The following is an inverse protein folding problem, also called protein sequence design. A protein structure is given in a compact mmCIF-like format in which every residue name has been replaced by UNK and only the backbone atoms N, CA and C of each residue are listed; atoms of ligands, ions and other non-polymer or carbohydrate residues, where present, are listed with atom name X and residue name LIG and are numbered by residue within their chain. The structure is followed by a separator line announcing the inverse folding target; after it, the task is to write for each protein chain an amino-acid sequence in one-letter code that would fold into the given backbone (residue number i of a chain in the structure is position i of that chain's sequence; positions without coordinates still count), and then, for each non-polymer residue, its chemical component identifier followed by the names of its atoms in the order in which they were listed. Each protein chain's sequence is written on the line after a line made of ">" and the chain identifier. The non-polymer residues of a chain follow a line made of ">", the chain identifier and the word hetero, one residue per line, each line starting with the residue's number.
data_IF_981202117055
#
_entry.id   IF_981202117055
#
_cell.length_a   1.000
_cell.length_b   1.000
_cell.length_c   1.000
_cell.angle_alpha   90.00
_cell.angle_beta   90.00
_cell.angle_gamma   90.00
#
_symmetry.space_group_name_H-M   'P 1'
#
loop_
_entity.id
_entity.type
_entity.pdbx_description
1 polymer ?
#
# COMPACT_ATOMS: atom_id res chain seq x y z
N UNK A 1 -15.39 -10.48 32.81
CA UNK A 1 -14.54 -11.48 32.71
C UNK A 1 -14.01 -11.15 31.20
N UNK A 2 -13.59 -9.85 30.93
CA UNK A 2 -13.10 -10.29 29.54
C UNK A 2 -11.83 -8.97 29.39
N UNK A 3 -11.26 -9.20 30.28
CA UNK A 3 -10.11 -7.65 30.86
C UNK A 3 -9.12 -7.63 30.10
N UNK A 4 -8.79 -8.03 28.70
CA UNK A 4 -7.24 -8.13 28.33
C UNK A 4 -6.97 -8.01 26.45
N UNK A 5 -8.17 -7.26 26.28
CA UNK A 5 -7.87 -6.78 24.94
C UNK A 5 -8.03 -5.26 24.62
N UNK A 6 -6.52 -5.28 24.22
CA UNK A 6 -5.94 -3.63 24.26
C UNK A 6 -6.40 -3.06 23.37
N UNK A 7 -7.30 -2.22 23.29
CA UNK A 7 -7.59 -1.00 22.05
C UNK A 7 -7.48 0.42 22.08
N UNK A 8 -6.41 0.17 21.22
CA UNK A 8 -5.43 1.74 21.12
C UNK A 8 -6.26 2.62 20.81
N UNK A 9 -6.51 3.86 21.76
CA UNK A 9 -7.13 5.26 21.37
C UNK A 9 -6.51 6.35 20.57
N UNK A 10 -5.13 6.57 20.53
CA UNK A 10 -4.32 6.77 19.84
C UNK A 10 -2.78 6.06 19.78
N UNK A 11 -1.68 6.69 18.99
CA UNK A 11 -0.50 5.58 18.46
C UNK A 11 0.06 5.64 19.66
N UNK A 12 0.03 6.67 20.78
CA UNK A 12 0.92 5.94 21.60
C UNK A 12 -0.04 4.96 22.44
N UNK A 13 -1.20 4.54 22.75
CA UNK A 13 -1.80 3.50 23.46
C UNK A 13 -1.91 2.53 22.28
N UNK A 14 -0.62 2.23 21.46
CA UNK A 14 -0.35 0.87 20.62
C UNK A 14 0.82 0.19 21.54
N UNK A 15 1.64 1.09 22.41
CA UNK A 15 2.68 1.16 23.21
C UNK A 15 2.21 0.53 24.55
N UNK A 16 2.38 -0.89 24.38
CA UNK A 16 1.91 -1.66 25.87
C UNK A 16 2.64 -1.01 26.98
N UNK A 17 3.96 -0.66 26.78
CA UNK A 17 4.88 0.19 27.99
C UNK A 17 5.56 0.80 27.22
N UNK A 18 6.83 1.92 27.85
CA UNK A 18 7.85 2.53 27.05
C UNK A 18 8.67 1.93 26.86
N UNK A 19 8.69 0.42 26.65
CA UNK A 19 10.10 -0.39 26.18
C UNK A 19 9.20 -1.30 24.53
N UNK A 20 7.75 -0.72 24.66
CA UNK A 20 7.23 -1.70 23.86
C UNK A 20 7.01 -0.75 22.37
N UNK A 21 7.93 -1.21 21.19
CA UNK A 21 8.24 -0.48 20.10
C UNK A 21 6.76 -0.82 19.03
N UNK A 22 6.50 0.22 18.45
CA UNK A 22 5.68 0.03 17.19
C UNK A 22 5.89 0.25 15.81
N UNK A 23 5.30 -0.36 15.00
CA UNK A 23 6.42 -1.34 13.63
C UNK A 23 5.05 -0.82 13.09
N UNK A 24 5.45 -0.04 11.76
CA UNK A 24 5.22 0.29 10.35
C UNK A 24 3.73 1.05 10.77
N UNK A 25 3.75 2.35 10.76
CA UNK A 25 2.43 3.43 10.21
C UNK A 25 3.92 4.19 9.12
N UNK A 26 3.12 4.20 7.88
CA UNK A 26 3.33 5.33 7.56
C UNK A 26 2.07 6.28 7.69
N UNK A 27 1.98 7.10 8.68
CA UNK A 27 1.02 8.02 8.36
C UNK A 27 1.59 9.30 7.74
N UNK A 28 -0.02 9.28 6.34
CA UNK A 28 0.43 10.10 5.39
C UNK A 28 0.01 12.42 6.52
N UNK A 29 0.93 12.80 6.70
CA UNK A 29 1.36 13.69 7.40
C UNK A 29 1.22 14.99 6.67
N UNK A 30 1.74 14.80 5.16
CA UNK A 30 1.78 15.98 4.40
C UNK A 30 0.43 15.84 3.85
N UNK A 31 -0.04 16.93 3.10
CA UNK A 31 -0.60 17.04 2.14
C UNK A 31 -0.27 16.69 0.92
N UNK A 32 0.79 16.94 0.28
CA UNK A 32 1.39 16.47 -0.90
C UNK A 32 1.39 14.89 -0.87
N UNK A 33 1.39 14.44 0.11
CA UNK A 33 1.77 12.73 0.11
C UNK A 33 0.48 12.13 0.26
N UNK A 34 -0.74 13.02 0.90
CA UNK A 34 -2.17 12.25 0.76
C UNK A 34 -2.46 12.65 -0.85
N UNK A 35 -1.63 13.94 -1.40
CA UNK A 35 -2.25 14.46 -2.53
C UNK A 35 -1.65 14.02 -3.95
N UNK A 36 -0.87 12.32 -4.13
CA UNK A 36 0.28 12.24 -4.48
C UNK A 36 -0.59 11.33 -6.05
N UNK A 37 -2.18 11.55 -5.66
CA UNK A 37 -3.18 11.04 -7.04
C UNK A 37 -3.69 12.72 -7.56
N UNK A 38 -3.79 13.73 -7.22
CA UNK A 38 -4.21 14.86 -7.49
C UNK A 38 -3.66 15.48 -8.46
N UNK A 39 -2.06 16.09 -7.98
CA UNK A 39 -1.39 16.59 -8.45
C UNK A 39 -0.93 16.16 -9.84
N UNK A 40 -1.09 14.82 -10.43
CA UNK A 40 -0.83 14.57 -11.77
C UNK A 40 -2.14 15.23 -12.96
N UNK A 41 -3.40 15.28 -12.11
CA UNK A 41 -4.46 15.34 -12.98
C UNK A 41 -4.54 16.54 -13.45
N UNK A 42 -4.27 17.53 -12.26
CA UNK A 42 -4.24 18.81 -12.41
C UNK A 42 -3.10 19.38 -13.18
N UNK A 43 -2.46 19.03 -13.52
CA UNK A 43 -1.04 19.46 -14.31
C UNK A 43 -1.73 19.23 -15.83
N UNK A 44 -2.21 17.88 -16.18
CA UNK A 44 -2.74 17.23 -17.39
C UNK A 44 -3.75 17.93 -17.80
N UNK A 45 -4.65 17.81 -17.14
CA UNK A 45 -5.79 18.88 -17.41
C UNK A 45 -6.42 20.59 -17.36
N UNK A 46 -4.99 21.08 -17.05
CA UNK A 46 -4.98 22.17 -17.37
C UNK A 46 -4.82 22.91 -18.75
N UNK A 47 -4.42 22.15 -19.46
CA UNK A 47 -4.06 22.44 -20.78
C UNK A 47 -4.82 21.92 -21.65
N UNK A 48 -5.85 20.88 -20.73
CA UNK A 48 -7.30 20.63 -21.72
C UNK A 48 -8.53 21.57 -21.62
N UNK A 49 -9.73 21.95 -21.79
CA UNK A 49 -10.77 22.60 -21.71
C UNK A 49 -11.29 21.45 -20.71
N UNK A 50 -10.97 21.76 -19.52
CA UNK A 50 -11.70 20.63 -18.53
C UNK A 50 -12.90 20.68 -18.50
N UNK A 51 -12.95 21.78 -18.16
CA UNK A 51 -14.97 22.08 -17.92
C UNK A 51 -15.85 21.46 -19.38
N UNK A 52 -14.99 21.18 -20.39
CA UNK A 52 -15.44 20.29 -21.36
C UNK A 52 -15.73 18.72 -21.50
N UNK A 53 -14.70 18.39 -20.26
CA UNK A 53 -14.29 17.10 -20.29
C UNK A 53 -14.72 16.34 -19.04
N UNK A 54 -15.59 17.11 -18.12
CA UNK A 54 -16.13 16.24 -17.18
C UNK A 54 -17.22 15.59 -16.79
N UNK A 55 -17.26 14.52 -16.38
CA UNK A 55 -17.30 13.01 -16.18
C UNK A 55 -18.45 13.17 -15.16
N UNK A 56 -19.44 12.36 -15.02
CA UNK A 56 -20.63 12.00 -13.97
C UNK A 56 -19.69 11.77 -12.75
N UNK A 57 -20.08 11.87 -11.90
CA UNK A 57 -19.18 11.42 -10.80
C UNK A 57 -17.76 12.41 -10.13
N UNK A 58 -17.68 12.53 -11.37
CA UNK A 58 -16.06 13.49 -11.33
C UNK A 58 -16.39 14.79 -10.00
N UNK A 59 -15.37 14.83 -8.84
CA UNK A 59 -15.48 15.83 -8.19
C UNK A 59 -15.29 17.18 -8.62
N UNK A 60 -15.70 17.91 -8.43
CA UNK A 60 -15.42 19.70 -8.35
C UNK A 60 -15.25 20.59 -6.85
N UNK A 61 -14.34 21.69 -7.39
CA UNK A 61 -14.93 22.86 -6.36
C UNK A 61 -15.90 23.71 -6.28
N UNK A 62 -16.51 23.94 -6.36
CA UNK A 62 -18.10 24.96 -6.07
C UNK A 62 -17.90 25.58 -4.90
N UNK A 63 -18.17 26.90 -4.97
CA UNK A 63 -18.42 28.35 -4.09
C UNK A 63 -19.78 28.64 -3.92
N UNK A 64 -20.36 27.96 -2.83
CA UNK A 64 -21.61 28.16 -2.84
C UNK A 64 -22.33 29.12 -1.10
N UNK A 65 -22.81 29.48 -1.12
CA UNK A 65 -23.79 29.96 0.61
C UNK A 65 -22.33 30.53 1.08
N UNK A 66 -21.17 31.53 0.66
CA UNK A 66 -20.18 32.06 1.27
C UNK A 66 -19.34 31.04 1.63
N UNK A 67 -18.64 29.79 1.07
CA UNK A 67 -18.15 29.03 1.93
C UNK A 67 -17.66 28.11 -0.07
N UNK A 68 -16.43 27.56 0.04
CA UNK A 68 -15.73 26.40 -0.43
C UNK A 68 -16.49 25.33 -0.38
N UNK A 69 -17.18 24.29 -1.47
CA UNK A 69 -18.13 23.02 -0.88
C UNK A 69 -17.24 22.42 -2.21
N UNK A 70 -17.14 20.77 -1.66
CA UNK A 70 -16.58 19.77 -2.90
C UNK A 70 -17.76 19.00 -3.11
N UNK A 71 -18.95 18.91 -4.20
CA UNK A 71 -19.45 18.44 -4.91
C UNK A 71 -19.00 17.19 -6.16
N UNK A 72 -20.01 16.58 -6.23
CA UNK A 72 -19.90 16.04 -7.64
C UNK A 72 -20.92 15.90 -8.89
N UNK A 73 -20.32 15.93 -9.73
CA UNK A 73 -21.47 16.15 -11.38
C UNK A 73 -22.04 15.12 -10.91
N UNK A 74 -23.68 15.20 -11.12
CA UNK A 74 -24.70 14.17 -10.65
C UNK A 74 -25.09 13.58 -12.20
N UNK A 75 -24.89 14.94 -13.27
CA UNK A 75 -25.46 14.75 -14.34
C UNK A 75 -25.58 15.79 -14.95
N UNK A 76 -24.88 15.41 -16.19
CA UNK A 76 -24.72 16.08 -17.27
C UNK A 76 -25.64 16.41 -18.39
N UNK A 77 -26.00 17.53 -18.53
CA UNK A 77 -27.51 18.09 -19.45
C UNK A 77 -26.50 17.83 -21.23
N UNK A 78 -27.87 17.61 -21.74
CA UNK A 78 -27.34 16.99 -23.17
C UNK A 78 -27.00 18.41 -24.32
N UNK A 79 -27.27 19.83 -23.21
CA UNK A 79 -26.26 21.29 -24.74
C UNK A 79 -24.88 21.28 -23.82
N UNK A 80 -24.73 20.33 -23.26
CA UNK A 80 -23.10 20.64 -22.67
C UNK A 80 -22.95 22.19 -21.56
N UNK A 81 -23.76 23.15 -21.53
CA UNK A 81 -23.48 23.77 -20.70
C UNK A 81 -23.34 24.00 -19.31
N UNK A 82 -24.69 23.40 -18.83
CA UNK A 82 -24.95 23.46 -17.67
C UNK A 82 -24.79 21.72 -17.22
N UNK A 83 -24.49 21.87 -16.03
CA UNK A 83 -24.15 20.29 -14.88
C UNK A 83 -24.95 20.40 -13.52
N UNK A 84 -25.79 19.28 -13.50
CA UNK A 84 -26.05 18.99 -11.59
C UNK A 84 -25.01 19.10 -10.79
N UNK A 85 -24.96 19.67 -9.80
CA UNK A 85 -23.73 19.27 -8.88
C UNK A 85 -24.45 19.24 -7.61
N UNK A 86 -24.37 18.23 -7.06
CA UNK A 86 -25.11 17.47 -5.76
C UNK A 86 -23.62 18.47 -4.21
N UNK A 87 -24.59 19.66 -3.90
CA UNK A 87 -24.03 20.12 -2.92
C UNK A 87 -24.18 19.98 -1.55
N UNK A 88 -25.19 19.36 -1.49
CA UNK A 88 -25.85 18.66 0.19
C UNK A 88 -26.09 17.17 0.15
N UNK A 89 -26.82 16.46 0.64
CA UNK A 89 -27.61 15.35 1.03
C UNK A 89 -28.99 15.77 0.46
N UNK A 90 -29.70 17.28 0.03
CA UNK A 90 -30.79 17.24 -0.37
C UNK A 90 -31.07 18.95 -1.06
N UNK A 91 -29.88 18.54 -1.59
CA UNK A 91 -29.47 19.90 -2.21
C UNK A 91 -28.71 19.69 -3.41
N UNK A 92 -29.53 20.00 -4.94
CA UNK A 92 -29.04 20.17 -6.29
C UNK A 92 -28.86 21.69 -6.84
N UNK A 93 -27.73 21.62 -7.22
CA UNK A 93 -27.24 22.99 -7.95
C UNK A 93 -27.60 22.89 -9.71
N UNK A 94 -28.17 23.61 -10.77
CA UNK A 94 -27.71 23.00 -11.94
C UNK A 94 -26.84 24.58 -12.15
N UNK A 95 -25.52 24.02 -12.60
CA UNK A 95 -24.22 25.06 -12.61
C UNK A 95 -23.96 25.09 -14.16
N UNK A 96 -23.64 26.43 -14.38
CA UNK A 96 -23.14 26.81 -15.92
C UNK A 96 -22.05 25.96 -15.89
N UNK A 97 -21.32 25.43 -16.55
CA UNK A 97 -19.90 24.93 -17.14
C UNK A 97 -18.84 25.88 -17.04
N UNK A 98 -18.58 27.17 -17.25
CA UNK A 98 -18.26 28.39 -17.38
C UNK A 98 -18.73 29.18 -16.11
N UNK A 99 -19.48 28.59 -14.70
CA UNK A 99 -19.44 29.58 -13.96
C UNK A 99 -17.92 29.41 -13.29
N UNK A 100 -17.79 31.09 -12.61
CA UNK A 100 -16.67 31.35 -11.82
C UNK A 100 -16.59 30.61 -10.42
N UNK A 101 -17.77 30.42 -9.87
CA UNK A 101 -17.74 29.60 -8.84
C UNK A 101 -17.31 28.17 -8.90
N UNK A 102 -17.41 27.59 -9.99
CA UNK A 102 -16.75 26.27 -10.12
C UNK A 102 -15.51 25.78 -10.51
N UNK A 103 -14.64 25.53 -10.07
CA UNK A 103 -13.24 25.22 -9.99
C UNK A 103 -12.94 23.41 -9.96
N UNK A 104 -11.72 23.40 -10.78
CA UNK A 104 -11.21 21.89 -10.55
C UNK A 104 -11.57 21.58 -9.37
N UNK A 105 -11.68 20.24 -9.32
CA UNK A 105 -11.53 19.42 -7.54
C UNK A 105 -10.09 19.57 -6.74
N UNK A 106 -9.91 20.09 -5.59
CA UNK A 106 -8.83 20.67 -5.03
C UNK A 106 -8.29 22.08 -5.12
N UNK A 107 -8.90 22.42 -6.10
CA UNK A 107 -8.06 23.99 -6.49
C UNK A 107 -8.05 24.64 -5.00
N UNK A 108 -8.75 24.62 -3.97
CA UNK A 108 -9.09 25.28 -2.82
C UNK A 108 -8.17 24.70 -1.64
N UNK A 109 -7.74 23.22 -1.97
CA UNK A 109 -7.33 23.05 -0.64
C UNK A 109 -6.23 23.61 -0.29
N UNK A 110 -5.55 24.00 0.71
CA UNK A 110 -4.74 24.68 1.40
C UNK A 110 -4.10 23.93 2.53
N UNK A 111 -2.73 24.20 3.05
CA UNK A 111 -2.27 24.10 4.09
C UNK A 111 -2.88 23.63 5.60
N UNK A 112 -3.71 24.57 5.75
CA UNK A 112 -4.95 24.45 6.94
C UNK A 112 -5.96 23.77 7.08
N UNK A 113 -5.94 22.46 6.30
CA UNK A 113 -6.92 21.66 6.25
C UNK A 113 -6.27 20.09 7.17
N UNK A 114 -7.03 19.82 7.77
CA UNK A 114 -6.36 18.45 8.39
C UNK A 114 -6.66 17.33 7.54
N UNK A 115 -5.63 16.28 7.97
CA UNK A 115 -5.37 15.07 7.70
C UNK A 115 -6.07 14.72 9.43
N UNK A 116 -7.21 13.67 9.27
CA UNK A 116 -7.88 12.76 9.76
C UNK A 116 -6.76 11.29 10.16
N UNK A 117 -6.24 10.80 10.87
CA UNK A 117 -5.54 9.75 11.66
C UNK A 117 -6.73 9.34 12.35
N UNK A 118 -7.35 8.43 11.63
CA UNK A 118 -8.39 7.16 12.54
C UNK A 118 -8.06 5.61 12.62
N UNK A 119 -8.09 5.14 13.60
CA UNK A 119 -7.93 3.97 13.69
C UNK A 119 -8.98 3.15 13.15
N UNK A 120 -8.88 1.56 12.20
CA UNK A 120 -9.64 0.73 12.14
C UNK A 120 -9.53 -0.72 12.99
N UNK A 121 -10.63 -1.18 13.33
CA UNK A 121 -10.42 -2.43 14.11
C UNK A 121 -11.42 -3.27 13.22
N UNK A 122 -11.05 -4.41 12.60
CA UNK A 122 -11.82 -5.37 12.52
C UNK A 122 -12.44 -6.70 12.85
N UNK A 123 -13.58 -6.46 13.43
CA UNK A 123 -14.54 -7.69 13.57
C UNK A 123 -15.00 -8.66 13.05
N UNK A 124 -15.36 -9.91 13.23
CA UNK A 124 -15.58 -10.61 12.90
C UNK A 124 -17.00 -11.81 13.63
N UNK A 125 -18.31 -11.37 12.94
CA UNK A 125 -19.38 -11.88 13.42
C UNK A 125 -19.31 -13.39 13.71
N UNK A 126 -19.57 -14.30 14.34
CA UNK A 126 -19.86 -15.54 14.47
C UNK A 126 -20.94 -15.94 15.19
N UNK A 127 -21.81 -15.39 14.93
CA UNK A 127 -23.36 -15.90 14.85
C UNK A 127 -23.86 -15.44 16.69
N UNK A 128 -22.94 -15.71 17.40
CA UNK A 128 -23.21 -15.54 19.12
C UNK A 128 -21.99 -14.17 19.48
N UNK A 129 -21.22 -13.74 18.37
CA UNK A 129 -20.25 -12.80 19.39
C UNK A 129 -19.88 -11.65 18.37
N UNK A 130 -19.86 -10.72 18.24
CA UNK A 130 -18.44 -9.63 17.97
C UNK A 130 -16.98 -9.85 18.55
N UNK A 131 -16.48 -10.38 17.79
CA UNK A 131 -14.82 -10.40 18.21
C UNK A 131 -13.90 -9.30 17.27
N UNK A 132 -12.86 -8.67 18.02
CA UNK A 132 -11.72 -8.30 16.53
C UNK A 132 -11.02 -9.79 16.53
N UNK A 133 -10.68 -9.52 14.96
CA UNK A 133 -9.71 -10.75 14.63
C UNK A 133 -8.63 -10.56 13.69
N UNK A 134 -8.56 -9.11 13.23
CA UNK A 134 -7.39 -8.65 12.83
C UNK A 134 -6.53 -7.43 13.90
N UNK A 135 -5.25 -7.12 13.63
CA UNK A 135 -4.42 -6.26 13.90
C UNK A 135 -5.00 -4.86 13.60
N UNK A 136 -5.57 -4.13 14.25
CA UNK A 136 -5.81 -2.30 14.28
C UNK A 136 -5.24 -1.58 13.01
N UNK A 137 -5.68 -1.22 11.83
CA UNK A 137 -4.92 -0.30 11.04
C UNK A 137 -4.73 1.51 11.80
N UNK A 138 -4.20 1.82 10.81
CA UNK A 138 -4.48 3.53 11.09
C UNK A 138 -4.71 4.17 9.33
N UNK A 139 -6.10 4.87 9.40
CA UNK A 139 -6.44 5.83 8.21
C UNK A 139 -5.68 7.03 7.97
N UNK A 140 -5.33 7.46 7.00
CA UNK A 140 -4.98 8.88 7.09
C UNK A 140 -5.88 9.12 6.12
N UNK A 141 -6.57 10.41 5.84
CA UNK A 141 -7.38 10.98 5.26
C UNK A 141 -7.53 12.12 5.40
N UNK A 142 -7.97 13.43 4.15
CA UNK A 142 -7.92 14.68 4.22
C UNK A 142 -9.42 14.80 4.37
N UNK A 143 -9.50 15.69 5.54
CA UNK A 143 -11.12 16.51 5.73
C UNK A 143 -11.88 16.54 4.86
N UNK A 144 -11.04 17.34 3.79
CA UNK A 144 -11.79 17.31 2.54
C UNK A 144 -12.69 16.30 1.47
N UNK A 145 -11.51 14.58 2.24
CA UNK A 145 -12.79 13.42 1.27
C UNK A 145 -14.10 13.78 1.86
N UNK A 146 -14.99 12.90 1.33
CA UNK A 146 -16.19 12.82 1.31
C UNK A 146 -16.23 11.52 2.10
N UNK A 147 -17.77 10.90 2.63
CA UNK A 147 -18.11 9.52 3.47
C UNK A 147 -18.14 8.76 2.09
N UNK A 148 -18.22 9.25 1.09
CA UNK A 148 -18.35 7.91 0.09
C UNK A 148 -16.67 8.05 -0.35
N UNK A 149 -15.75 9.02 -0.61
CA UNK A 149 -14.34 8.47 -0.77
C UNK A 149 -13.91 7.25 0.54
N UNK A 150 -14.15 7.76 1.87
CA UNK A 150 -14.08 7.16 2.94
C UNK A 150 -14.57 5.30 2.46
N UNK A 151 -15.84 5.34 2.21
CA UNK A 151 -16.21 3.84 2.15
C UNK A 151 -15.39 3.10 0.90
N UNK A 152 -14.84 4.33 0.10
CA UNK A 152 -13.71 3.41 -1.05
C UNK A 152 -12.69 3.12 -1.00
N UNK A 153 -12.31 3.99 0.59
CA UNK A 153 -10.53 3.62 1.02
C UNK A 153 -11.11 1.89 2.15
N UNK A 154 -11.78 2.05 2.58
CA UNK A 154 -12.49 1.28 3.32
C UNK A 154 -13.00 0.01 2.69
N UNK A 155 -13.30 -0.40 1.66
CA UNK A 155 -13.33 -1.05 0.46
C UNK A 155 -12.38 -1.72 0.18
N UNK A 156 -11.11 -0.75 -0.11
CA UNK A 156 -9.72 -1.43 -0.45
C UNK A 156 -8.81 -1.97 0.13
N UNK A 157 -9.14 -1.28 1.44
CA UNK A 157 -8.45 -2.08 2.98
C UNK A 157 -9.43 -3.51 2.91
N UNK A 158 -10.46 -3.77 2.81
CA UNK A 158 -10.97 -5.25 2.97
C UNK A 158 -10.77 -5.95 1.52
N UNK A 159 -10.68 -5.59 0.60
CA UNK A 159 -10.03 -5.91 -0.82
C UNK A 159 -9.04 -6.89 -0.34
N UNK A 160 -7.69 -6.72 0.05
CA UNK A 160 -6.80 -7.37 0.61
C UNK A 160 -7.31 -8.62 1.56
N UNK A 161 -8.06 -8.78 1.97
CA UNK A 161 -8.57 -9.98 2.64
C UNK A 161 -9.62 -10.64 2.30
N UNK A 162 -10.07 -10.66 1.01
CA UNK A 162 -11.11 -11.43 -0.31
C UNK A 162 -11.28 -11.57 -1.41
N UNK A 163 -11.35 -12.14 -1.91
CA UNK A 163 -11.59 -12.97 -3.42
C UNK A 163 -11.93 -11.24 -4.20
N UNK A 164 -11.36 -11.18 -5.43
CA UNK A 164 -11.64 -10.19 -6.32
C UNK A 164 -13.00 -10.36 -6.72
N UNK A 165 -13.55 -11.27 -7.18
CA UNK A 165 -14.70 -11.46 -7.52
C UNK A 165 -16.33 -11.05 -6.25
N UNK A 166 -15.42 -11.18 -5.14
CA UNK A 166 -16.87 -10.61 -4.04
C UNK A 166 -16.88 -9.34 -4.07
N UNK A 167 -18.11 -8.79 -3.86
CA UNK A 167 -18.88 -7.41 -3.55
C UNK A 167 -18.39 -7.11 -2.19
N UNK A 168 -17.52 -6.41 -1.80
CA UNK A 168 -17.35 -6.32 -0.13
C UNK A 168 -18.22 -5.25 0.40
N UNK A 169 -19.18 -4.81 0.39
CA UNK A 169 -20.34 -4.24 0.48
C UNK A 169 -21.42 -5.37 0.75
N UNK A 170 -21.25 -6.46 0.12
CA UNK A 170 -22.49 -7.62 0.50
C UNK A 170 -21.64 -8.31 1.39
N UNK A 171 -20.33 -8.26 2.36
CA UNK A 171 -19.40 -9.03 3.32
C UNK A 171 -19.17 -8.19 3.93
N UNK A 172 -19.44 -7.04 4.27
CA UNK A 172 -18.73 -6.00 5.54
C UNK A 172 -19.70 -4.96 5.50
N UNK A 173 -19.47 -4.80 6.99
CA UNK A 173 -20.96 -3.09 7.56
C UNK A 173 -19.30 -2.72 7.80
N UNK A 174 -19.70 -0.87 7.73
CA UNK A 174 -18.49 -0.38 7.98
C UNK A 174 -18.99 1.25 9.16
N UNK A 175 -18.56 1.23 10.36
CA UNK A 175 -19.08 1.97 11.37
C UNK A 175 -17.83 2.90 12.02
N UNK A 176 -18.47 4.24 12.26
CA UNK A 176 -18.11 5.26 12.74
C UNK A 176 -18.60 4.86 14.27
N UNK A 177 -17.10 4.76 15.16
CA UNK A 177 -17.68 4.82 16.81
C UNK A 177 -17.04 6.32 17.36
N UNK A 178 -17.38 6.72 18.07
CA UNK A 178 -17.03 7.87 19.30
C UNK A 178 -16.72 7.06 20.18
N UNK A 179 -15.41 7.25 20.57
CA UNK A 179 -14.53 6.96 22.21
C UNK A 179 -15.62 7.45 23.37
N UNK A 180 -15.39 8.59 23.31
CA UNK A 180 -15.99 9.98 23.88
C UNK A 180 -16.90 10.32 23.78
N UNK A 181 -17.78 10.25 25.00
CA UNK A 181 -19.33 10.60 25.20
C UNK A 181 -19.97 10.55 24.00
N UNK A 182 -21.63 9.97 24.82
CA UNK A 182 -22.77 9.29 23.72
C UNK A 182 -23.13 10.30 22.51
N UNK A 183 -22.09 11.00 21.76
CA UNK A 183 -22.72 12.01 20.77
C UNK A 183 -22.23 11.40 19.46
N UNK A 184 -22.89 10.91 18.70
CA UNK A 184 -22.51 10.52 16.99
C UNK A 184 -22.17 11.56 16.53
N UNK A 185 -20.66 11.23 16.00
CA UNK A 185 -20.56 12.16 14.88
C UNK A 185 -20.95 12.02 13.55
N UNK A 186 -21.66 10.87 13.03
CA UNK A 186 -22.32 11.51 11.90
C UNK A 186 -23.82 11.99 11.90
N UNK A 187 -24.80 11.32 12.71
CA UNK A 187 -25.95 11.52 12.80
C UNK A 187 -26.65 12.88 14.10
N UNK A 188 -25.92 13.00 14.77
CA UNK A 188 -25.32 14.05 16.15
C UNK A 188 -26.73 13.51 17.19
N UNK A 189 -27.35 11.87 17.16
CA UNK A 189 -27.73 11.31 18.23
C UNK A 189 -27.32 11.10 18.97
N UNK A 190 -27.86 10.87 20.31
CA UNK A 190 -27.42 9.91 21.45
C UNK A 190 -26.68 8.40 21.49
N UNK A 191 -25.92 8.23 20.92
CA UNK A 191 -25.09 7.16 20.11
C UNK A 191 -24.00 6.98 20.19
N UNK A 192 -23.38 5.94 20.79
CA UNK A 192 -21.51 5.54 20.32
C UNK A 192 -21.28 5.55 18.74
N UNK A 193 -21.57 4.26 17.87
CA UNK A 193 -21.99 4.06 16.76
C UNK A 193 -22.69 4.35 15.59
N UNK A 194 -22.47 4.69 14.47
CA UNK A 194 -23.29 4.84 13.54
C UNK A 194 -22.89 4.11 12.22
N UNK A 195 -23.61 3.69 11.00
CA UNK A 195 -22.67 3.07 9.73
C UNK A 195 -22.35 4.50 9.32
N UNK A 196 -21.29 4.19 8.98
CA UNK A 196 -20.89 5.22 8.00
C UNK A 196 -21.95 5.79 6.73
N UNK A 197 -22.10 6.77 6.66
CA UNK A 197 -22.92 6.99 5.53
C UNK A 197 -22.24 6.95 3.92
N UNK A 198 -23.18 6.44 3.13
CA UNK A 198 -22.94 6.83 1.45
C UNK A 198 -23.16 7.86 0.79
N UNK A 199 -22.65 9.06 1.49
CA UNK A 199 -23.09 10.28 0.76
C UNK A 199 -21.62 10.97 0.53
N UNK A 200 -21.93 11.79 -0.68
CA UNK A 200 -21.28 12.82 -0.45
C UNK A 200 -20.65 14.07 0.22
N UNK A 201 -21.26 14.43 1.65
CA UNK A 201 -20.85 15.52 2.80
C UNK A 201 -19.16 15.20 2.91
N UNK A 202 -18.69 15.96 3.03
CA UNK A 202 -16.91 16.34 3.99
C UNK A 202 -17.08 15.53 5.03
N UNK A 203 -16.24 15.55 5.62
CA UNK A 203 -15.27 15.16 6.55
C UNK A 203 -14.63 16.31 7.22
N UNK A 204 -14.89 18.00 6.95
CA UNK A 204 -14.58 18.97 7.78
C UNK A 204 -15.03 19.09 9.05
N UNK A 205 -15.89 18.65 9.53
CA UNK A 205 -16.55 18.82 10.93
C UNK A 205 -16.08 17.51 11.92
N UNK A 206 -15.42 16.22 11.03
CA UNK A 206 -14.16 15.35 12.06
C UNK A 206 -12.72 16.22 12.26
N UNK A 207 -12.63 16.81 11.70
CA UNK A 207 -10.95 17.60 12.04
C UNK A 207 -10.81 17.65 13.22
N UNK A 208 -11.64 18.47 14.30
CA UNK A 208 -11.61 18.52 15.55
C UNK A 208 -11.92 17.44 16.42
N UNK A 209 -12.36 16.58 15.90
CA UNK A 209 -13.17 15.15 16.89
C UNK A 209 -12.37 14.17 16.64
N UNK A 210 -11.44 13.58 15.52
CA UNK A 210 -11.55 12.58 14.79
C UNK A 210 -10.28 11.99 15.48
N UNK A 211 -9.87 12.25 16.39
CA UNK A 211 -8.55 11.71 17.73
C UNK A 211 -9.32 10.63 18.60
N UNK A 212 -10.57 11.37 18.51
CA UNK A 212 -11.49 10.68 20.03
C UNK A 212 -12.95 9.69 18.40
N UNK A 213 -12.08 9.23 17.61
CA UNK A 213 -13.03 8.46 16.59
C UNK A 213 -12.33 6.70 15.99
N UNK A 214 -13.13 5.91 16.28
CA UNK A 214 -12.68 4.98 15.33
C UNK A 214 -13.82 4.13 14.41
N UNK A 215 -12.99 3.91 13.29
CA UNK A 215 -13.82 2.61 12.19
C UNK A 215 -13.69 1.34 12.71
N UNK A 216 -14.87 0.91 12.95
CA UNK A 216 -15.50 -0.72 13.16
C UNK A 216 -15.95 -1.27 11.80
N UNK A 217 -15.00 -2.73 11.11
CA UNK A 217 -15.45 -2.97 10.04
C UNK A 217 -16.08 -4.47 10.28
N UNK A 218 -16.92 -4.58 10.49
CA UNK A 218 -18.12 -5.41 10.74
C UNK A 218 -17.95 -6.78 9.44
N UNK A 219 -17.26 -7.81 9.62
CA UNK A 219 -17.34 -8.82 8.81
C UNK A 219 -18.62 -9.92 8.89
N UNK A 220 -19.73 -10.17 8.05
CA UNK A 220 -20.43 -10.95 8.02
C UNK A 220 -20.51 -12.81 7.95
N UNK A 221 -18.78 -12.47 7.24
CA UNK A 221 -18.61 -14.17 6.76
C UNK A 221 -17.44 -14.97 7.12
N UNK A 222 -16.42 -15.54 6.89
CA UNK A 222 -15.64 -16.18 7.44
C UNK A 222 -14.71 -16.19 5.84
N UNK A 223 -15.66 -15.42 4.62
CA UNK A 223 -14.71 -15.96 3.67
C UNK A 223 -13.53 -14.94 3.23
N UNK A 224 -12.42 -14.94 4.01
CA UNK A 224 -11.31 -14.55 4.11
C UNK A 224 -10.39 -15.26 3.16
N UNK A 225 -9.04 -14.42 2.75
CA UNK A 225 -8.50 -15.51 2.37
C UNK A 225 -7.47 -16.21 3.44
N UNK A 226 -7.14 -17.13 2.98
CA UNK A 226 -7.25 -17.95 4.44
C UNK A 226 -5.24 -17.87 3.51
N UNK A 227 -4.04 -17.66 5.19
CA UNK A 227 -2.85 -17.34 4.99
C UNK A 227 -2.64 -17.93 3.49
N UNK A 228 -1.32 -17.67 2.55
CA UNK A 228 -0.75 -18.60 2.01
C UNK A 228 0.38 -19.16 3.40
N UNK A 229 0.56 -20.33 3.43
CA UNK A 229 1.18 -20.96 4.42
C UNK A 229 2.52 -20.40 3.52
N UNK A 230 3.68 -20.04 4.49
CA UNK A 230 5.04 -19.87 4.00
C UNK A 230 5.15 -20.97 4.26
N UNK A 231 5.54 -22.11 2.27
CA UNK A 231 6.28 -23.52 2.35
C UNK A 231 7.29 -22.79 2.93
N UNK A 232 7.70 -23.23 4.01
CA UNK A 232 9.29 -23.59 3.75
C UNK A 232 9.82 -24.75 2.80
N UNK A 233 10.25 -24.11 1.71
CA UNK A 233 10.85 -25.09 0.81
C UNK A 233 11.50 -26.44 0.88
N UNK A 234 11.04 -27.36 0.51
CA UNK A 234 12.18 -28.79 1.09
C UNK A 234 12.98 -28.61 0.17
N UNK A 235 14.56 -28.47 0.88
CA UNK A 235 15.45 -28.90 0.65
C UNK A 235 15.86 -30.09 -1.33
N UNK A 236 15.58 -29.82 -2.10
CA UNK A 236 16.57 -30.54 -3.30
C UNK A 236 17.15 -29.27 -3.94
N UNK A 237 18.21 -29.95 -4.86
CA UNK A 237 19.03 -28.54 -5.24
C UNK A 237 18.89 -27.21 -6.22
N UNK A 238 18.10 -26.48 -5.46
CA UNK A 238 17.64 -25.06 -5.82
C UNK A 238 18.02 -24.21 -4.75
N UNK A 239 18.61 -22.84 -5.27
CA UNK A 239 19.28 -21.72 -4.45
C UNK A 239 17.82 -20.74 -4.44
N UNK A 240 17.36 -20.25 -3.35
CA UNK A 240 16.80 -19.33 -3.29
C UNK A 240 17.57 -17.58 -3.35
N UNK A 241 16.95 -16.92 -3.65
CA UNK A 241 17.33 -15.29 -3.68
C UNK A 241 18.35 -15.28 -2.75
N UNK A 242 17.19 -15.50 -1.65
CA UNK A 242 18.14 -14.69 -0.72
C UNK A 242 19.33 -15.59 -0.06
N UNK A 243 19.19 -17.01 -0.42
CA UNK A 243 20.92 -17.84 -0.75
C UNK A 243 21.84 -16.61 -1.55
N UNK A 244 21.62 -16.71 -2.98
CA UNK A 244 22.54 -15.62 -3.53
C UNK A 244 22.78 -14.63 -2.87
N UNK A 245 21.86 -13.45 -1.96
CA UNK A 245 22.10 -12.71 -1.54
C UNK A 245 23.15 -12.64 -0.41
N UNK A 246 23.14 -13.58 0.35
CA UNK A 246 23.82 -14.11 1.67
C UNK A 246 24.95 -14.43 1.21
N UNK A 247 25.71 -15.46 -0.24
CA UNK A 247 26.95 -15.68 -0.69
C UNK A 247 26.96 -13.70 -0.84
N UNK A 248 26.79 -13.03 -1.01
CA UNK A 248 27.05 -11.68 -1.81
C UNK A 248 27.41 -10.69 -0.94
N UNK A 249 27.06 -10.92 0.33
CA UNK A 249 27.61 -10.11 1.32
C UNK A 249 28.82 -10.66 2.24
N UNK A 250 28.66 -12.34 1.77
CA UNK A 250 29.70 -13.28 3.03
C UNK A 250 30.92 -12.65 3.36
N UNK A 251 31.32 -12.51 4.15
CA UNK A 251 33.38 -11.82 4.59
C UNK A 251 34.40 -12.30 3.75
N UNK A 252 34.70 -12.23 3.22
CA UNK A 252 35.49 -12.39 2.52
C UNK A 252 37.62 -12.04 3.01
N UNK A 253 38.36 -12.96 3.11
CA UNK A 253 39.88 -12.65 3.07
C UNK A 253 40.57 -11.50 2.36
N UNK A 254 40.78 -10.38 2.93
CA UNK A 254 41.66 -9.20 1.60
C UNK A 254 43.16 -9.55 2.05
N UNK A 255 43.68 -9.59 0.77
CA UNK A 255 45.21 -10.04 0.60
C UNK A 255 46.24 -8.46 0.79
N UNK A 256 45.65 -7.55 1.64
CA UNK A 256 46.66 -6.81 2.31
C UNK A 256 46.80 -6.68 3.56
N UNK A 257 48.08 -5.92 3.87
CA UNK A 257 48.30 -5.73 4.92
C UNK A 257 47.77 -4.56 5.75
N UNK A 258 47.19 -4.73 6.93
CA UNK A 258 46.52 -3.46 7.71
C UNK A 258 47.87 -2.45 8.12
N UNK A 259 47.57 -1.26 7.56
CA UNK A 259 48.56 0.00 7.85
C UNK A 259 48.53 -0.19 9.42
N UNK A 260 47.79 -0.37 10.80
CA UNK A 260 48.11 -0.47 11.94
C UNK A 260 48.52 -1.47 12.39
N UNK A 261 47.96 -2.67 12.21
CA UNK A 261 48.83 -4.13 13.14
C UNK A 261 49.80 -5.11 12.06
N UNK A 262 49.88 -4.71 10.80
CA UNK A 262 50.43 -5.30 9.72
C UNK A 262 50.28 -6.48 9.77
N UNK A 263 49.07 -7.11 9.86
CA UNK A 263 48.25 -7.97 9.73
C UNK A 263 47.95 -8.64 8.21
N UNK A 264 47.77 -9.54 7.55
CA UNK A 264 47.47 -9.89 5.94
C UNK A 264 46.37 -11.06 6.49
N UNK A 265 45.29 -11.06 7.47
CA UNK A 265 44.30 -12.40 7.79
C UNK A 265 42.96 -11.64 7.84
N UNK A 266 42.83 -10.27 7.72
CA UNK A 266 42.05 -9.31 8.10
C UNK A 266 40.70 -9.91 6.30
N UNK A 267 39.14 -9.84 7.07
CA UNK A 267 37.98 -10.03 6.60
C UNK A 267 37.64 -8.70 6.33
N UNK A 268 37.10 -8.72 5.03
CA UNK A 268 36.15 -7.52 4.58
C UNK A 268 34.80 -8.27 4.79
N UNK A 269 33.44 -7.35 5.20
CA UNK A 269 32.33 -7.46 5.03
C UNK A 269 31.49 -6.50 4.44
N UNK A 270 31.02 -6.46 3.09
CA UNK A 270 30.06 -5.97 2.32
C UNK A 270 28.69 -6.00 2.96
N UNK A 271 27.76 -5.34 2.65
CA UNK A 271 26.55 -4.89 2.95
C UNK A 271 25.90 -3.75 2.61
N UNK A 272 24.33 -3.49 2.22
CA UNK A 272 23.89 -2.10 2.14
C UNK A 272 23.86 -1.25 3.38
N UNK A 273 23.55 -0.39 3.16
CA UNK A 273 23.74 0.93 3.99
C UNK A 273 22.09 2.19 3.79
N UNK A 274 21.47 1.75 2.68
CA UNK A 274 20.63 2.51 2.04
C UNK A 274 20.35 1.57 0.71
N UNK A 275 18.47 1.34 0.86
CA UNK A 275 17.54 0.74 -0.45
C UNK A 275 16.91 1.29 -1.10
N UNK A 276 17.00 0.96 -2.18
CA UNK A 276 15.90 2.39 -3.33
C UNK A 276 14.77 1.76 -3.26
N UNK A 277 13.54 2.81 -3.74
CA UNK A 277 12.56 2.51 -4.01
C UNK A 277 11.91 1.33 -4.86
N UNK A 278 12.75 0.91 -5.92
CA UNK A 278 12.68 0.27 -7.18
C UNK A 278 14.28 -0.66 -7.13
N UNK A 279 14.09 -1.65 -6.27
CA UNK A 279 15.31 -2.53 -6.62
C UNK A 279 15.27 -3.31 -7.85
N UNK A 280 16.68 -3.60 -8.40
CA UNK A 280 17.05 -4.20 -9.30
C UNK A 280 18.06 -5.15 -9.14
N UNK A 281 17.61 -6.39 -9.45
CA UNK A 281 18.19 -7.71 -9.25
C UNK A 281 18.95 -7.95 -10.48
N UNK A 282 20.22 -8.21 -10.75
CA UNK A 282 20.68 -8.80 -11.86
C UNK A 282 21.51 -10.22 -11.60
N UNK A 283 20.61 -11.21 -11.84
CA UNK A 283 21.11 -12.74 -11.55
C UNK A 283 22.77 -12.78 -12.50
N UNK A 284 23.84 -13.05 -12.24
CA UNK A 284 24.98 -12.88 -12.88
C UNK A 284 24.38 -14.39 -13.74
N UNK A 285 23.92 -14.65 -14.29
CA UNK A 285 24.33 -16.40 -15.09
C UNK A 285 25.46 -16.39 -16.23
N UNK A 286 26.69 -16.06 -15.71
CA UNK A 286 27.99 -16.29 -15.89
C UNK A 286 29.12 -16.40 -15.61
N UNK A 287 29.83 -18.09 -15.63
CA UNK A 287 30.60 -18.52 -15.25
C UNK A 287 32.09 -18.67 -16.13
N UNK A 288 32.86 -19.61 -15.36
CA UNK A 288 34.03 -19.51 -16.44
C UNK A 288 34.10 -21.21 -16.00
N UNK A 289 34.33 -22.48 -16.97
CA UNK A 289 34.39 -22.95 -16.97
C UNK A 289 35.87 -23.40 -16.93
N UNK A 290 36.49 -24.66 -16.56
CA UNK A 290 37.89 -25.26 -16.57
C UNK A 290 38.90 -24.79 -17.44
N UNK A 291 38.33 -24.54 -18.64
CA UNK A 291 39.17 -23.99 -19.71
C UNK A 291 39.08 -22.52 -19.85
N UNK A 292 38.52 -22.09 -18.83
CA UNK A 292 38.45 -20.57 -18.90
C UNK A 292 37.13 -19.59 -19.65
N UNK A 293 36.25 -20.44 -20.71
CA UNK A 293 35.89 -19.78 -21.24
C UNK A 293 34.54 -19.90 -20.44
N UNK A 294 33.73 -18.67 -21.14
CA UNK A 294 32.39 -17.94 -20.23
C UNK A 294 31.44 -18.85 -20.68
N UNK A 295 30.91 -19.77 -20.31
CA UNK A 295 29.31 -20.40 -19.78
C UNK A 295 28.39 -19.75 -19.24
N UNK A 296 27.22 -20.20 -19.76
CA UNK A 296 26.08 -19.81 -19.02
C UNK A 296 25.72 -20.70 -18.10
N UNK A 297 25.34 -20.52 -16.75
CA UNK A 297 24.62 -21.21 -16.07
C UNK A 297 22.91 -21.39 -16.40
N UNK A 298 22.27 -22.13 -16.31
CA UNK A 298 20.50 -22.31 -16.04
C UNK A 298 20.40 -22.77 -14.63
N UNK A 299 21.04 -22.13 -13.74
CA UNK A 299 20.98 -22.92 -12.12
C UNK A 299 19.27 -22.30 -12.02
N UNK A 300 18.46 -23.01 -11.70
CA UNK A 300 17.25 -22.57 -11.01
C UNK A 300 17.19 -21.97 -10.21
N UNK A 301 16.97 -20.40 -9.46
CA UNK A 301 17.05 -19.62 -8.47
C UNK A 301 15.31 -19.21 -8.07
N UNK A 302 14.92 -20.20 -7.04
CA UNK A 302 13.69 -19.04 -6.84
C UNK A 302 14.00 -18.02 -5.94
N UNK A 303 12.81 -17.09 -6.68
CA UNK A 303 12.64 -15.99 -5.89
C UNK A 303 11.47 -15.29 -5.45
N UNK A 304 10.38 -15.20 -4.25
CA UNK A 304 9.26 -14.67 -4.12
C UNK A 304 9.03 -13.07 -4.85
N UNK A 305 7.32 -13.71 -5.36
CA UNK A 305 6.75 -12.73 -5.95
C UNK A 305 6.31 -11.23 -4.81
N UNK A 306 6.35 -11.96 -3.52
CA UNK A 306 5.57 -11.12 -2.86
C UNK A 306 6.57 -10.90 -1.12
N UNK A 307 6.71 -9.57 -0.58
CA UNK A 307 6.91 -9.68 1.22
C UNK A 307 8.15 -10.05 0.95
N UNK A 308 9.36 -9.73 -0.50
CA UNK A 308 10.90 -9.95 -0.79
C UNK A 308 11.67 -9.20 0.88
N UNK A 309 11.87 -9.95 1.86
CA UNK A 309 12.81 -8.88 3.09
C UNK A 309 14.49 -8.96 2.42
N UNK A 310 14.92 -7.89 2.05
CA UNK A 310 16.12 -7.77 2.22
C UNK A 310 16.91 -7.03 3.34
N UNK A 311 16.10 -7.15 4.60
CA UNK A 311 16.49 -6.63 5.90
C UNK A 311 18.09 -7.39 6.05
N UNK A 312 18.03 -8.56 6.61
CA UNK A 312 19.47 -9.44 6.50
C UNK A 312 20.83 -8.91 5.78
N UNK A 313 20.64 -8.10 4.53
CA UNK A 313 21.81 -7.65 3.62
C UNK A 313 22.47 -5.74 4.62
N UNK A 314 21.79 -5.45 5.51
CA UNK A 314 21.88 -3.94 5.67
C UNK A 314 23.51 -4.01 6.85
N UNK A 315 23.82 -3.29 6.77
CA UNK A 315 25.08 -3.22 7.46
C UNK A 315 25.17 -2.49 8.89
N UNK A 316 23.81 -1.69 9.15
CA UNK A 316 23.32 -0.97 10.25
C UNK A 316 22.06 -1.72 10.92
N UNK A 317 22.40 -3.34 11.62
CA UNK A 317 21.38 -3.81 12.55
C UNK A 317 21.94 -3.15 14.21
N UNK A 318 22.07 -2.22 14.39
CA UNK A 318 21.45 -1.71 15.56
C UNK A 318 19.93 -1.01 15.80
N UNK A 319 19.58 -2.13 15.93
CA UNK A 319 17.71 -1.28 16.68
C UNK A 319 17.28 -1.84 17.48
N UNK A 320 17.61 -1.63 18.82
CA UNK A 320 16.64 -1.90 19.84
C UNK A 320 15.97 -0.28 19.62
N UNK A 321 15.07 -0.95 18.93
CA UNK A 321 13.95 0.84 19.38
C UNK A 321 13.65 1.13 17.78
N UNK A 322 12.99 -0.03 17.20
CA UNK A 322 12.08 0.65 15.83
C UNK A 322 10.94 1.28 15.90
N UNK A 323 10.92 2.68 15.53
CA UNK A 323 9.76 3.88 16.05
C UNK A 323 9.80 4.24 14.26
N UNK A 324 8.56 5.29 15.03
CA UNK A 324 7.89 5.82 13.57
C UNK A 324 9.25 6.74 12.58
N UNK A 325 10.23 6.97 13.21
CA UNK A 325 11.11 7.86 12.71
C UNK A 325 12.25 6.91 11.83
N UNK A 326 12.33 5.81 12.03
CA UNK A 326 12.84 4.35 11.55
C UNK A 326 12.22 3.90 10.22
N UNK A 327 10.93 4.27 9.77
CA UNK A 327 10.34 3.88 9.01
C UNK A 327 11.15 3.64 7.65
N UNK A 328 12.66 4.05 7.22
CA UNK A 328 13.70 4.50 6.29
C UNK A 328 13.83 3.20 6.21
N UNK A 329 13.65 2.24 7.31
CA UNK A 329 14.19 0.68 7.22
C UNK A 329 12.99 0.27 6.73
N UNK A 330 12.05 -0.10 5.84
CA UNK A 330 11.21 -0.66 5.51
C UNK A 330 12.13 -1.80 4.08
N UNK A 331 12.20 -3.36 4.86
CA UNK A 331 13.32 -3.64 3.93
C UNK A 331 12.32 -4.52 3.00
N UNK A 332 10.85 -4.83 3.23
CA UNK A 332 10.07 -5.78 2.41
C UNK A 332 10.07 -5.17 0.54
N UNK A 333 9.96 -5.98 0.14
CA UNK A 333 9.52 -5.41 -2.04
C UNK A 333 9.19 -7.11 -2.16
N UNK A 334 7.99 -5.98 -3.55
CA UNK A 334 7.13 -7.20 -4.08
C UNK A 334 7.71 -7.00 -5.25
N UNK A 335 7.58 -8.16 -6.17
CA UNK A 335 8.53 -8.46 -7.37
C UNK A 335 6.74 -7.48 -8.53
N UNK A 336 7.39 -7.30 -9.33
CA UNK A 336 6.27 -6.11 -10.08
C UNK A 336 6.96 -6.00 -11.26
N UNK A 337 8.16 -6.70 -12.25
CA UNK A 337 8.38 -7.06 -13.20
C UNK A 337 9.55 -8.24 -13.13
N UNK A 338 9.89 -8.76 -14.36
CA UNK A 338 10.89 -10.09 -14.71
C UNK A 338 11.17 -10.11 -16.10
N UNK A 339 12.78 -9.73 -16.32
CA UNK A 339 13.40 -10.25 -17.49
C UNK A 339 14.20 -11.22 -17.71
N UNK A 340 13.01 -12.52 -18.58
CA UNK A 340 13.01 -13.67 -18.88
C UNK A 340 14.64 -13.17 -20.16
N UNK A 341 15.75 -14.21 -20.44
CA UNK A 341 16.60 -14.53 -20.99
C UNK A 341 15.90 -15.81 -22.28
N UNK A 342 15.83 -16.55 -22.79
CA UNK A 342 16.00 -17.21 -23.67
C UNK A 342 17.09 -17.73 -24.49
N UNK A 343 18.17 -18.87 -24.77
CA UNK A 343 18.75 -19.02 -25.85
C UNK A 343 18.03 -19.61 -26.82
N UNK A 344 18.23 -18.90 -27.89
CA UNK A 344 18.08 -19.61 -29.14
C UNK A 344 19.45 -20.34 -29.87
N UNK A 345 19.36 -20.65 -31.04
CA UNK A 345 20.21 -21.63 -31.64
C UNK A 345 21.45 -20.64 -32.02
N UNK A 346 21.11 -19.40 -32.27
CA UNK A 346 22.27 -18.76 -32.65
C UNK A 346 22.68 -17.25 -31.47
N UNK A 347 21.26 -16.92 -30.77
CA UNK A 347 21.78 -15.60 -30.28
C UNK A 347 20.08 -15.53 -29.22
N UNK A 348 20.46 -14.76 -28.37
CA UNK A 348 19.42 -14.79 -27.33
C UNK A 348 18.00 -13.85 -27.54
N UNK A 349 17.20 -14.12 -26.84
CA UNK A 349 15.78 -13.44 -27.04
C UNK A 349 15.48 -13.37 -25.57
N UNK A 350 15.01 -11.78 -25.41
CA UNK A 350 14.76 -11.36 -23.96
C UNK A 350 12.96 -10.83 -24.20
N UNK A 351 12.55 -11.50 -23.21
CA UNK A 351 11.11 -10.90 -23.26
C UNK A 351 10.67 -10.52 -21.27
N UNK A 352 9.54 -9.88 -21.12
CA UNK A 352 9.74 -9.01 -19.98
C UNK A 352 7.99 -10.24 -18.93
N UNK A 353 8.04 -10.13 -18.22
CA UNK A 353 6.78 -10.63 -17.79
C UNK A 353 6.89 -8.82 -16.53
N UNK A 354 5.35 -8.09 -16.56
CA UNK A 354 4.89 -7.25 -15.69
C UNK A 354 3.44 -7.35 -15.33
N UNK A 355 3.32 -6.91 -13.89
CA UNK A 355 2.19 -6.75 -13.29
C UNK A 355 1.71 -5.74 -13.31
N UNK A 356 0.38 -5.44 -14.11
CA UNK A 356 -0.65 -4.30 -13.91
C UNK A 356 -1.27 -3.73 -13.31
N UNK A 357 -1.47 -2.40 -12.61
CA UNK A 357 -2.10 -1.81 -11.85
C UNK A 357 -3.32 -2.84 -11.15
N UNK A 358 -4.40 -3.60 -12.07
CA UNK A 358 -5.44 -4.59 -11.52
C UNK A 358 -4.57 -5.71 -10.99
N UNK A 359 -3.54 -5.85 -10.41
CA UNK A 359 -2.94 -7.17 -10.26
C UNK A 359 -3.10 -8.00 -11.02
N UNK A 360 -2.75 -8.71 -12.02
CA UNK A 360 -2.61 -9.19 -13.16
C UNK A 360 -1.46 -9.06 -14.04
N UNK A 361 -0.63 -10.62 -14.42
CA UNK A 361 0.46 -10.77 -15.13
C UNK A 361 0.46 -10.60 -16.56
N UNK A 362 0.98 -9.64 -17.37
CA UNK A 362 1.62 -9.74 -18.81
C UNK A 362 2.57 -10.03 -18.89
N UNK A 363 2.46 -11.25 -20.40
CA UNK A 363 4.03 -11.64 -20.61
C UNK A 363 4.00 -10.79 -22.13
N UNK A 364 5.52 -10.18 -22.19
CA UNK A 364 5.76 -9.35 -23.23
C UNK A 364 6.50 -9.99 -24.21
N UNK A 365 6.29 -10.47 -25.47
CA UNK A 365 7.40 -10.61 -26.50
C UNK A 365 6.71 -10.33 -27.65
N UNK A 366 7.92 -9.50 -27.50
CA UNK A 366 7.93 -8.47 -29.16
C UNK A 366 6.51 -7.61 -28.95
N UNK A 367 5.94 -8.46 -30.22
CA UNK A 367 4.99 -7.67 -30.51
C UNK A 367 3.48 -8.85 -29.84
N UNK A 368 3.48 -9.53 -29.21
CA UNK A 368 2.72 -10.27 -28.42
C UNK A 368 2.80 -9.58 -27.23
N UNK A 369 1.27 -10.00 -26.53
CA UNK A 369 0.97 -9.13 -25.41
C UNK A 369 -0.20 -10.46 -24.58
N UNK A 370 0.41 -11.69 -24.09
CA UNK A 370 -0.50 -12.38 -23.25
C UNK A 370 -0.57 -12.20 -21.90
N UNK A 371 -2.42 -12.41 -21.58
CA UNK A 371 -2.15 -12.36 -20.46
C UNK A 371 -1.84 -14.08 -19.37
N UNK A 372 -1.19 -13.71 -18.56
CA UNK A 372 -1.00 -14.98 -17.56
C UNK A 372 -1.63 -15.44 -16.35
N UNK A 373 -1.94 -16.99 -16.58
CA UNK A 373 -3.29 -17.68 -16.19
C UNK A 373 -2.99 -17.77 -14.29
N UNK A 374 -4.09 -18.35 -13.93
CA UNK A 374 -4.24 -18.49 -12.33
C UNK A 374 -3.12 -19.37 -11.32
N UNK A 375 -2.03 -20.01 -12.63
CA UNK A 375 -0.52 -20.55 -11.99
C UNK A 375 0.03 -19.36 -12.54
N UNK A 376 0.26 -18.52 -11.85
CA UNK A 376 1.52 -17.93 -12.30
C UNK A 376 3.04 -18.00 -11.85
N UNK A 377 3.12 -18.43 -10.94
CA UNK A 377 3.90 -18.69 -9.79
C UNK A 377 4.84 -19.52 -10.93
N UNK A 378 4.58 -20.70 -11.58
CA UNK A 378 5.69 -21.43 -12.44
C UNK A 378 6.06 -20.79 -13.52
N UNK A 379 5.15 -20.16 -14.24
CA UNK A 379 5.23 -19.53 -15.20
C UNK A 379 6.16 -18.21 -15.13
N UNK A 380 6.16 -17.35 -14.01
CA UNK A 380 6.95 -16.33 -13.91
C UNK A 380 8.63 -16.74 -13.13
N UNK A 381 8.02 -17.72 -12.31
CA UNK A 381 9.71 -17.79 -11.58
C UNK A 381 10.49 -19.12 -12.25
N UNK A 382 11.25 -19.29 -13.23
CA UNK A 382 11.68 -19.59 -14.29
C UNK A 382 13.27 -19.57 -14.14
N UNK A 383 13.91 -20.47 -14.83
CA UNK A 383 15.78 -20.93 -14.69
C UNK A 383 16.21 -19.75 -15.83
N UNK A 384 15.00 -19.19 -16.37
CA UNK A 384 15.53 -18.18 -17.33
C UNK A 384 15.81 -16.55 -16.86
N UNK A 385 14.74 -16.59 -15.76
CA UNK A 385 14.94 -15.35 -14.95
C UNK A 385 16.44 -14.41 -14.88
N UNK A 386 16.32 -13.52 -15.55
CA UNK A 386 17.53 -12.63 -15.77
C UNK A 386 17.80 -11.58 -15.27
N UNK A 387 16.53 -10.33 -15.19
CA UNK A 387 16.67 -9.46 -14.19
C UNK A 387 15.17 -9.19 -13.48
N UNK A 388 15.65 -8.64 -11.95
CA UNK A 388 14.04 -8.98 -11.22
C UNK A 388 14.21 -7.30 -10.83
N UNK A 389 12.80 -7.48 -11.26
CA UNK A 389 12.35 -5.59 -10.57
C UNK A 389 10.96 -5.66 -9.41
N UNK A 390 11.72 -5.43 -8.29
CA UNK A 390 11.22 -5.42 -6.79
C UNK A 390 10.47 -3.78 -6.73
N UNK A 391 9.47 -3.59 -6.14
CA UNK A 391 9.12 -2.04 -5.87
C UNK A 391 8.71 -2.08 -4.20
N UNK A 392 9.84 -0.91 -3.70
CA UNK A 392 9.83 -1.29 -2.31
C UNK A 392 8.05 -1.30 -2.17
N UNK A 393 7.73 -2.00 -0.71
CA UNK A 393 6.35 -2.02 -0.14
C UNK A 393 6.20 -0.65 0.33
N UNK A 394 4.99 0.56 -0.26
CA UNK A 394 4.96 1.63 0.52
C UNK A 394 4.14 1.10 1.66
N UNK A 395 4.40 1.46 2.92
CA UNK A 395 3.42 0.91 3.96
C UNK A 395 1.83 1.77 3.84
N UNK A 396 1.09 1.32 3.17
CA UNK A 396 -0.12 1.21 3.15
C UNK A 396 -1.04 0.92 4.41
N UNK A 397 -0.66 1.22 5.28
CA UNK A 397 -1.54 0.96 6.42
C UNK A 397 -2.04 -0.55 6.91
N UNK A 398 -1.29 -1.17 6.80
CA UNK A 398 -1.49 -2.68 6.95
C UNK A 398 -0.04 -3.49 8.17
N UNK A 399 -0.26 -3.94 9.34
CA UNK A 399 0.50 -3.96 10.11
C UNK A 399 1.58 -4.93 9.91
N UNK A 400 2.85 -4.41 10.88
CA UNK A 400 3.71 -5.63 11.02
C UNK A 400 3.75 -5.00 13.18
N UNK A 401 3.12 -6.06 14.10
CA UNK A 401 3.51 -5.98 15.01
C UNK A 401 4.58 -7.32 15.53
N UNK A 402 5.74 -7.30 15.29
CA UNK A 402 6.54 -8.44 16.23
C UNK A 402 6.14 -8.16 17.84
N UNK A 403 5.55 -8.73 18.51
CA UNK A 403 5.76 -9.08 19.64
C UNK A 403 7.55 -9.68 20.15
N UNK A 404 8.17 -8.82 21.12
CA UNK A 404 9.50 -9.36 21.85
C UNK A 404 8.96 -11.26 21.98
N UNK A 405 9.46 -11.73 21.30
CA UNK A 405 9.62 -13.72 22.04
C UNK A 405 10.89 -13.09 23.25
N UNK A 406 9.85 -13.58 24.57
CA UNK A 406 11.05 -13.18 25.94
C UNK A 406 11.72 -14.59 25.68
N UNK A 407 13.12 -13.90 26.14
CA UNK A 407 14.07 -14.61 26.69
C UNK A 407 13.93 -16.15 26.90
#
# INVERSE_FOLDING_TARGET
>A
MCGNCFLPTKIEDLRQNNDSELYGFEIITSINDSENIGTFIAKHRMHLNWRNNLQINELVDYYYNGKWEFPHIKRLNNTNADIVIHVNESKEECVAKNDTNLEFYRNKTVSANEILVIPIIQYQNNNEEITPFSIPCMLSIGCWYTWYDLRNELKRICRQFCDKNVKVESITNFYLCNIENGICQVCRSNHRECEIPDNFENLEKLANTYKNLRIKIVWKNTSFYENMKTETLLQDETYSLQDCLSEFIQEVPIEMDCYICSDSHHLIKSGLWEVPEILTIHLNRSAKNFSGQTIRTNTFVKFPLTNFDIGSMMTRVIVTGQTVDDTKSNYLYDLYAVIDYRMGNKSGHYTAYCKTQNNEWLHFDDDKVNLINKDYEEEIVTSRAYILFYKRQKFRSANIIRQKQGK
#
